data_IF_119622145272
#
_entry.id   IF_119622145272
#
_cell.length_a   1.000
_cell.length_b   1.000
_cell.length_c   1.000
_cell.angle_alpha   90.00
_cell.angle_beta   90.00
_cell.angle_gamma   90.00
#
_symmetry.space_group_name_H-M   'P 1'
#
loop_
_entity.id
_entity.type
_entity.pdbx_description
1 polymer ?
#
# COMPACT_ATOMS: atom_id res chain seq x y z
N UNK A 1 22.90 -43.12 8.67
CA UNK A 1 22.65 -42.77 7.24
C UNK A 1 21.59 -42.29 6.51
N UNK A 2 20.26 -42.59 7.12
CA UNK A 2 19.00 -41.82 6.83
C UNK A 2 19.00 -40.49 7.42
N UNK A 3 19.56 -40.03 7.89
CA UNK A 3 18.60 -38.27 8.59
C UNK A 3 19.50 -37.60 7.44
N UNK A 4 20.33 -37.93 6.11
CA UNK A 4 20.45 -36.82 5.62
C UNK A 4 19.58 -36.56 4.20
N UNK A 5 18.82 -37.46 3.84
CA UNK A 5 17.65 -37.01 2.89
C UNK A 5 16.70 -37.00 3.49
N UNK A 6 16.45 -36.91 4.51
CA UNK A 6 15.06 -36.32 5.17
C UNK A 6 15.42 -34.71 5.29
N UNK A 7 16.80 -34.17 5.40
CA UNK A 7 16.70 -33.18 5.68
C UNK A 7 16.44 -32.38 4.43
N UNK A 8 17.57 -32.86 3.64
CA UNK A 8 17.24 -32.22 2.12
C UNK A 8 15.49 -32.10 1.44
N UNK A 9 15.11 -33.07 2.24
CA UNK A 9 13.50 -32.80 1.25
C UNK A 9 12.76 -31.89 2.02
N UNK A 10 13.06 -31.68 3.70
CA UNK A 10 12.37 -30.41 4.48
C UNK A 10 12.96 -29.16 4.10
N UNK A 11 13.95 -28.97 3.64
CA UNK A 11 14.91 -27.77 3.01
C UNK A 11 14.11 -27.54 1.61
N UNK A 12 14.41 -27.92 1.05
CA UNK A 12 13.70 -28.44 -0.65
C UNK A 12 12.03 -28.31 -0.26
N UNK A 13 11.22 -28.62 0.61
CA UNK A 13 9.83 -28.24 0.81
C UNK A 13 9.26 -26.69 1.05
N UNK A 14 10.72 -26.33 2.28
CA UNK A 14 10.26 -24.98 3.15
C UNK A 14 10.75 -23.98 1.77
N UNK A 15 12.11 -24.07 0.83
CA UNK A 15 12.05 -23.33 -0.03
C UNK A 15 11.22 -23.13 -1.11
N UNK A 16 10.23 -24.14 -1.67
CA UNK A 16 9.27 -24.29 -2.48
C UNK A 16 7.94 -23.61 -1.73
N UNK A 17 7.50 -23.82 -0.91
CA UNK A 17 6.82 -22.97 -0.14
C UNK A 17 6.83 -21.14 0.07
N UNK A 18 8.08 -21.03 0.67
CA UNK A 18 8.92 -19.58 0.31
C UNK A 18 8.26 -19.04 -0.56
N UNK A 19 8.85 -20.04 -1.59
CA UNK A 19 9.37 -19.44 -3.34
C UNK A 19 7.67 -19.21 -3.54
N UNK A 20 6.36 -19.83 -3.18
CA UNK A 20 5.56 -20.05 -4.30
C UNK A 20 4.27 -18.70 -3.66
N UNK A 21 4.74 -18.87 -1.84
CA UNK A 21 4.15 -17.30 -1.33
C UNK A 21 4.81 -16.03 -1.89
N UNK A 22 6.46 -15.81 -2.46
CA UNK A 22 6.43 -14.93 -2.39
C UNK A 22 6.46 -14.41 -4.08
N UNK A 23 6.24 -15.56 -4.71
CA UNK A 23 5.63 -15.11 -6.59
C UNK A 23 4.19 -14.81 -6.27
N UNK A 24 3.26 -15.57 -5.63
CA UNK A 24 2.04 -15.22 -5.41
C UNK A 24 1.62 -13.74 -4.94
N UNK A 25 2.49 -12.99 -3.99
CA UNK A 25 2.94 -11.81 -3.62
C UNK A 25 2.98 -10.85 -4.55
N UNK A 26 3.77 -10.80 -5.42
CA UNK A 26 4.62 -10.45 -6.22
C UNK A 26 3.28 -10.77 -7.45
N UNK A 27 2.70 -11.46 -8.03
CA UNK A 27 1.48 -11.96 -8.87
C UNK A 27 0.36 -11.23 -8.67
N UNK A 28 0.16 -10.95 -7.32
CA UNK A 28 -0.88 -9.87 -6.69
C UNK A 28 -0.93 -8.57 -6.92
N UNK A 29 0.27 -7.99 -6.73
CA UNK A 29 0.66 -6.74 -6.50
C UNK A 29 0.52 -6.46 -8.32
N UNK A 30 1.40 -7.49 -9.21
CA UNK A 30 1.55 -7.00 -10.32
C UNK A 30 -0.10 -6.71 -11.22
N UNK A 31 -0.96 -7.87 -10.60
CA UNK A 31 -1.80 -7.72 -11.19
C UNK A 31 -2.90 -6.66 -10.57
N UNK A 32 -2.78 -6.06 -9.57
CA UNK A 32 -3.05 -5.17 -9.04
C UNK A 32 -3.09 -3.58 -9.54
N UNK A 33 -1.69 -3.37 -10.45
CA UNK A 33 -1.20 -2.47 -10.89
C UNK A 33 -1.61 -2.77 -12.02
N UNK A 34 -1.90 -3.77 -12.94
CA UNK A 34 -2.35 -3.62 -14.50
C UNK A 34 -4.09 -3.58 -14.49
N UNK A 35 -4.56 -3.63 -13.51
CA UNK A 35 -5.97 -3.32 -13.29
C UNK A 35 -6.27 -1.84 -13.19
N UNK A 36 -4.69 -1.46 -12.33
CA UNK A 36 -5.65 0.03 -11.82
C UNK A 36 -5.07 1.12 -13.40
N UNK A 37 -3.78 0.07 -14.13
CA UNK A 37 -3.64 1.20 -15.02
C UNK A 37 -4.21 0.74 -16.43
N UNK A 38 -4.95 -0.22 -16.23
CA UNK A 38 -6.25 -0.36 -17.50
C UNK A 38 -7.47 0.31 -17.52
N UNK A 39 -7.78 0.56 -15.78
CA UNK A 39 -8.91 1.48 -15.43
C UNK A 39 -8.41 3.33 -15.88
N UNK A 40 -7.44 3.73 -16.01
CA UNK A 40 -6.96 5.38 -15.61
C UNK A 40 -6.75 5.23 -17.26
N UNK A 41 -6.14 4.02 -18.15
CA UNK A 41 -6.49 4.21 -19.66
C UNK A 41 -7.69 4.55 -20.49
N UNK A 42 -8.52 3.46 -19.76
CA UNK A 42 -9.75 3.30 -20.00
C UNK A 42 -11.01 4.86 -19.65
N UNK A 43 -10.28 5.56 -18.63
CA UNK A 43 -11.01 6.76 -18.55
C UNK A 43 -10.41 8.07 -18.39
N UNK A 44 -9.96 7.95 -19.99
CA UNK A 44 -9.40 8.73 -21.23
C UNK A 44 -7.78 9.00 -21.31
N UNK A 45 -7.27 10.37 -21.24
CA UNK A 45 -6.00 10.51 -21.09
C UNK A 45 -5.03 10.34 -20.18
N UNK A 46 -3.84 9.07 -19.98
CA UNK A 46 -3.10 9.00 -19.62
C UNK A 46 -2.74 10.19 -18.55
N UNK A 47 -2.01 11.23 -19.61
CA UNK A 47 -1.77 12.71 -19.41
C UNK A 47 -2.21 13.26 -18.01
N UNK A 48 -3.21 13.42 -17.67
CA UNK A 48 -4.73 13.41 -16.94
C UNK A 48 -4.02 13.28 -15.47
N UNK A 49 -3.79 11.75 -15.19
CA UNK A 49 -3.41 11.28 -13.82
C UNK A 49 -1.87 11.84 -14.09
N UNK A 50 -1.08 12.26 -14.22
CA UNK A 50 0.04 12.75 -13.77
C UNK A 50 0.40 14.12 -13.38
N UNK A 51 0.22 14.77 -12.40
CA UNK A 51 0.17 15.65 -11.90
C UNK A 51 0.88 15.99 -11.12
N UNK A 52 2.49 16.99 -11.16
CA UNK A 52 3.52 17.08 -11.08
C UNK A 52 3.37 17.47 -9.52
N UNK A 53 3.07 18.08 -9.10
CA UNK A 53 2.67 19.14 -7.74
C UNK A 53 2.33 18.23 -6.43
N UNK A 54 1.19 17.09 -6.98
CA UNK A 54 0.66 16.32 -6.02
C UNK A 54 1.94 15.49 -5.23
N UNK A 55 2.64 14.59 -6.59
CA UNK A 55 3.62 13.87 -6.28
C UNK A 55 4.75 14.34 -5.31
N UNK A 56 5.31 15.79 -6.00
CA UNK A 56 6.36 16.28 -4.69
C UNK A 56 5.60 16.72 -3.24
N UNK A 57 4.39 17.05 -3.21
CA UNK A 57 3.66 17.35 -1.76
C UNK A 57 3.21 15.67 -1.30
N UNK A 58 2.93 14.60 -1.48
CA UNK A 58 2.85 13.47 -1.47
C UNK A 58 4.33 12.91 -1.15
N UNK A 59 5.04 12.52 -1.69
CA UNK A 59 6.43 12.20 -2.05
C UNK A 59 7.13 12.83 -1.07
N UNK A 60 7.33 14.15 -1.28
CA UNK A 60 8.29 14.95 -0.37
C UNK A 60 7.89 15.07 1.37
N UNK A 61 6.47 14.76 1.23
CA UNK A 61 5.97 14.95 3.02
C UNK A 61 6.11 12.94 3.56
N UNK A 62 6.10 12.61 2.73
CA UNK A 62 6.22 11.13 3.51
C UNK A 62 7.61 10.80 3.57
N UNK A 63 8.78 10.99 2.76
CA UNK A 63 10.07 11.38 2.87
C UNK A 63 10.33 11.70 3.76
N UNK A 64 10.17 12.96 4.08
CA UNK A 64 10.59 14.17 5.13
C UNK A 64 9.96 13.88 6.16
N UNK A 65 8.22 13.20 6.02
CA UNK A 65 8.06 12.52 7.53
C UNK A 65 8.97 11.58 8.06
N UNK A 66 9.31 10.28 7.45
CA UNK A 66 10.20 9.39 7.64
C UNK A 66 11.36 9.38 8.44
N UNK A 67 12.01 10.89 7.55
CA UNK A 67 13.24 11.26 7.73
C UNK A 67 13.09 11.54 9.16
N UNK A 68 12.10 12.69 9.96
CA UNK A 68 11.31 13.15 10.86
C UNK A 68 11.84 11.98 11.75
N UNK A 69 10.69 10.94 11.59
CA UNK A 69 10.49 9.99 12.80
C UNK A 69 11.34 8.91 13.06
N UNK A 70 12.10 8.19 12.00
CA UNK A 70 12.87 7.61 12.14
C UNK A 70 14.48 7.35 12.05
N UNK A 71 14.66 8.74 11.36
CA UNK A 71 15.87 8.83 11.05
C UNK A 71 16.55 8.42 9.74
N UNK A 72 17.09 9.03 9.01
CA UNK A 72 17.39 8.81 7.78
C UNK A 72 18.38 7.19 7.25
N UNK A 73 19.18 7.35 8.09
CA UNK A 73 19.95 6.01 8.20
C UNK A 73 19.03 4.68 8.39
N UNK A 74 18.03 4.94 8.92
CA UNK A 74 17.03 3.72 9.85
C UNK A 74 16.39 3.35 8.51
N UNK A 75 15.87 4.61 7.79
CA UNK A 75 14.97 4.68 6.61
C UNK A 75 15.58 3.66 5.39
N UNK A 76 16.78 4.11 5.36
CA UNK A 76 17.58 3.85 4.10
C UNK A 76 17.99 2.06 4.21
N UNK A 77 18.02 1.27 5.35
CA UNK A 77 18.29 0.37 6.08
C UNK A 77 17.27 -0.61 5.99
N UNK A 78 16.02 0.00 6.35
CA UNK A 78 15.05 -0.38 6.04
C UNK A 78 14.78 -0.87 4.44
N UNK A 79 14.59 0.22 3.87
CA UNK A 79 14.17 -0.02 2.26
C UNK A 79 15.12 -0.98 1.88
N UNK A 80 16.30 -0.64 2.03
CA UNK A 80 17.14 -1.56 1.41
C UNK A 80 16.90 -3.43 1.88
N UNK A 81 16.78 -3.12 3.22
CA UNK A 81 16.53 -4.70 3.35
C UNK A 81 15.24 -5.05 2.76
N UNK A 82 14.14 -4.64 3.00
CA UNK A 82 12.80 -5.07 1.45
C UNK A 82 13.12 -5.70 0.35
N UNK A 83 14.48 -4.81 -0.46
CA UNK A 83 14.57 -4.70 -1.60
C UNK A 83 15.35 -6.17 -1.80
N UNK A 84 16.30 -6.58 -0.54
CA UNK A 84 17.10 -7.50 -0.76
C UNK A 84 16.70 -8.99 -0.01
N UNK A 85 15.37 -8.70 0.26
CA UNK A 85 14.61 -9.76 1.38
C UNK A 85 15.15 -10.09 2.40
N UNK A 86 16.34 -9.27 2.91
CA UNK A 86 17.35 -9.55 4.04
C UNK A 86 16.37 -10.20 5.34
N UNK A 87 17.54 -11.30 5.81
CA UNK A 87 16.37 -12.61 6.95
C UNK A 87 17.41 -12.04 7.90
N UNK A 88 16.62 -11.39 9.04
CA UNK A 88 17.68 -10.66 9.82
C UNK A 88 17.67 -11.90 11.15
N UNK A 89 18.86 -11.66 12.04
CA UNK A 89 19.34 -11.98 13.07
C UNK A 89 18.90 -11.85 14.21
N UNK A 90 18.55 -10.24 13.93
CA UNK A 90 18.63 -9.36 15.37
C UNK A 90 16.97 -8.70 15.23
N UNK A 91 16.77 -9.04 16.14
CA UNK A 91 15.13 -8.78 16.46
C UNK A 91 15.13 -7.13 16.45
N UNK A 92 16.40 -6.23 16.87
CA UNK A 92 16.17 -5.00 16.93
C UNK A 92 15.75 -4.20 15.42
N UNK A 93 16.68 -4.68 14.81
CA UNK A 93 17.01 -4.22 13.17
C UNK A 93 15.78 -4.70 12.63
N UNK A 94 14.88 -5.96 12.77
CA UNK A 94 13.70 -6.15 12.12
C UNK A 94 13.11 -5.53 12.55
N UNK A 95 12.65 -5.21 13.93
CA UNK A 95 11.74 -3.97 14.69
C UNK A 95 11.68 -2.87 13.43
N UNK A 96 12.89 -1.98 13.75
CA UNK A 96 13.51 -1.45 12.88
C UNK A 96 12.88 -0.65 11.67
N UNK A 97 12.86 -2.03 10.65
CA UNK A 97 12.76 -1.93 9.46
C UNK A 97 11.08 -2.35 9.20
N UNK A 98 10.24 -2.97 10.15
CA UNK A 98 9.39 -3.24 10.04
C UNK A 98 8.45 -1.89 10.53
N UNK A 99 9.05 -1.25 11.37
CA UNK A 99 8.33 0.34 12.05
C UNK A 99 8.41 1.07 11.06
N UNK A 100 9.71 1.53 10.29
CA UNK A 100 9.99 2.33 8.95
C UNK A 100 8.52 2.07 8.28
N UNK A 101 8.00 0.89 7.70
CA UNK A 101 7.11 0.42 6.44
C UNK A 101 5.92 1.21 7.40
N UNK A 102 5.10 0.77 8.73
CA UNK A 102 4.13 1.02 9.31
C UNK A 102 4.43 2.60 9.21
N UNK A 103 4.89 3.46 9.56
CA UNK A 103 5.05 4.56 9.67
C UNK A 103 5.27 5.45 8.08
N UNK A 104 5.73 5.01 7.59
CA UNK A 104 5.44 5.51 6.02
C UNK A 104 4.10 5.20 5.48
N UNK A 105 3.38 4.21 5.64
CA UNK A 105 2.26 3.96 5.17
C UNK A 105 0.88 5.27 6.16
N UNK A 106 1.01 5.32 7.22
CA UNK A 106 0.53 6.34 8.02
C UNK A 106 0.69 7.89 7.52
N UNK A 107 1.65 8.04 7.10
CA UNK A 107 3.23 9.33 6.89
C UNK A 107 1.92 9.68 5.28
N UNK A 108 2.26 8.92 4.52
CA UNK A 108 1.35 8.79 2.96
C UNK A 108 -0.33 8.65 3.43
N UNK A 109 -1.06 8.26 4.17
CA UNK A 109 -1.98 8.41 4.37
C UNK A 109 -2.31 10.06 4.70
N UNK A 110 -1.36 10.42 5.72
CA UNK A 110 -1.68 12.25 6.27
C UNK A 110 -1.13 13.04 4.93
N UNK A 111 -0.34 13.10 4.25
CA UNK A 111 0.26 13.66 2.88
C UNK A 111 -1.01 13.63 2.14
N UNK A 112 -1.85 12.52 1.84
CA UNK A 112 -2.65 12.39 1.12
C UNK A 112 -4.06 13.50 1.65
N UNK A 113 -4.41 13.59 2.91
CA UNK A 113 -5.00 14.52 3.42
C UNK A 113 -4.94 16.13 3.53
N UNK A 114 -3.80 15.85 3.44
CA UNK A 114 -2.71 17.27 3.50
C UNK A 114 -3.04 18.02 1.79
N UNK A 115 -2.86 17.09 1.12
CA UNK A 115 -3.32 17.16 -0.44
C UNK A 115 -5.24 17.45 -1.08
N UNK A 116 -5.47 16.83 -0.12
CA UNK A 116 -6.94 16.95 -0.11
C UNK A 116 -7.04 18.56 0.33
N UNK A 117 -6.88 19.17 1.56
CA UNK A 117 -7.03 20.48 2.12
C UNK A 117 -6.57 21.87 1.20
N UNK A 118 -5.14 21.59 0.44
CA UNK A 118 -4.60 22.06 -0.10
C UNK A 118 -5.56 22.30 -1.50
N UNK A 119 -6.38 21.41 -2.12
CA UNK A 119 -7.10 20.97 -3.43
C UNK A 119 -8.50 21.97 -2.99
N UNK A 120 -9.12 21.85 -1.84
CA UNK A 120 -10.10 22.83 -0.95
C UNK A 120 -9.71 23.94 -0.96
N UNK A 121 -8.31 24.62 -0.49
CA UNK A 121 -7.95 25.82 -0.56
C UNK A 121 -8.33 26.57 -1.89
N UNK A 122 -7.41 25.84 -3.09
CA UNK A 122 -7.68 26.16 -4.17
C UNK A 122 -9.02 26.60 -4.40
N UNK A 123 -10.42 25.79 -4.48
CA UNK A 123 -11.69 26.18 -4.83
C UNK A 123 -12.01 27.71 -4.16
N UNK A 124 -11.98 27.39 -2.62
CA UNK A 124 -12.37 28.57 -1.95
C UNK A 124 -11.61 29.80 -2.29
N UNK A 125 -10.50 30.22 -3.29
CA UNK A 125 -9.97 31.07 -2.61
C UNK A 125 -10.54 31.90 -4.16
N UNK A 126 -11.20 31.76 -4.91
CA UNK A 126 -11.56 32.19 -5.89
C UNK A 126 -13.02 31.63 -6.70
N UNK A 127 -13.78 31.61 -5.67
CA UNK A 127 -15.90 30.70 -6.43
C UNK A 127 -16.17 31.63 -7.39
N UNK A 128 -15.84 32.87 -7.89
CA UNK A 128 -16.42 33.41 -9.13
C UNK A 128 -15.59 32.95 -10.68
N UNK A 129 -14.52 31.85 -11.00
CA UNK A 129 -14.08 31.38 -11.73
C UNK A 129 -14.57 29.95 -11.74
N UNK A 130 -15.72 29.56 -12.33
CA UNK A 130 -15.83 28.34 -12.45
C UNK A 130 -14.44 27.05 -13.04
N UNK A 131 -13.46 27.75 -13.72
CA UNK A 131 -12.86 26.77 -14.45
C UNK A 131 -11.92 26.30 -13.35
N UNK A 132 -11.47 26.94 -12.47
CA UNK A 132 -10.71 26.98 -11.49
C UNK A 132 -11.53 25.80 -10.19
N UNK A 133 -12.80 25.58 -10.30
CA UNK A 133 -13.01 24.19 -9.47
C UNK A 133 -12.78 23.15 -10.03
N UNK A 134 -12.51 23.06 -11.12
CA UNK A 134 -12.24 22.16 -12.22
C UNK A 134 -10.30 21.06 -11.70
N UNK A 135 -9.40 22.58 -11.21
CA UNK A 135 -8.43 21.69 -11.39
C UNK A 135 -8.02 22.01 -9.62
N UNK A 136 -9.18 22.58 -8.44
CA UNK A 136 -8.68 22.70 -7.43
C UNK A 136 -9.17 20.74 -7.30
N UNK A 137 -10.53 20.29 -7.60
CA UNK A 137 -11.07 19.23 -7.55
C UNK A 137 -9.79 18.04 -7.62
N UNK A 138 -9.71 17.91 -8.99
CA UNK A 138 -8.25 17.16 -9.51
C UNK A 138 -6.96 17.01 -8.88
N UNK A 139 -6.69 18.59 -7.85
CA UNK A 139 -5.74 18.69 -6.96
C UNK A 139 -5.74 17.97 -5.94
N UNK A 140 -6.54 17.91 -5.10
CA UNK A 140 -7.74 17.14 -4.06
C UNK A 140 -7.54 15.25 -4.71
N UNK A 141 -8.41 14.91 -5.15
CA UNK A 141 -8.27 14.17 -5.80
C UNK A 141 -7.07 13.07 -6.40
N UNK A 142 -6.40 13.34 -7.02
CA UNK A 142 -4.85 13.03 -7.21
C UNK A 142 -4.08 12.86 -6.29
N UNK A 143 -4.28 13.93 -5.30
CA UNK A 143 -3.34 13.58 -4.10
C UNK A 143 -3.85 12.27 -2.95
N UNK A 144 -4.90 12.18 -3.16
CA UNK A 144 -5.47 11.42 -2.03
C UNK A 144 -5.22 9.51 -2.83
N UNK A 145 -4.83 9.76 -4.29
CA UNK A 145 -4.80 8.39 -5.07
C UNK A 145 -3.43 8.57 -5.13
N UNK A 146 -2.22 9.33 -5.19
CA UNK A 146 -1.30 8.95 -5.26
C UNK A 146 -0.81 8.09 -3.26
N UNK A 147 -1.47 8.94 -2.81
CA UNK A 147 -0.76 8.29 -0.84
C UNK A 147 -1.64 6.92 -1.08
N UNK A 148 -2.52 6.90 -1.17
CA UNK A 148 -3.31 5.51 -1.28
C UNK A 148 -2.33 4.62 -1.88
N UNK A 149 -1.93 4.83 -3.29
CA UNK A 149 -0.84 4.53 -4.05
C UNK A 149 0.57 3.63 -2.81
N UNK A 150 1.04 5.04 -2.62
CA UNK A 150 2.37 4.56 -1.70
C UNK A 150 1.75 4.16 -0.85
N UNK A 151 0.60 4.61 0.17
CA UNK A 151 0.44 3.75 1.32
C UNK A 151 0.41 2.26 1.56
N UNK A 152 -0.80 1.50 0.34
CA UNK A 152 -1.37 0.17 0.52
C UNK A 152 -0.38 -0.28 -0.95
N UNK A 153 -0.08 -0.13 -1.69
CA UNK A 153 0.50 -0.66 -2.39
C UNK A 153 2.28 -0.53 -2.31
N UNK A 154 2.39 0.00 -1.74
CA UNK A 154 4.18 0.24 -1.58
C UNK A 154 4.25 -0.24 -0.13
N UNK A 155 4.01 0.77 1.00
CA UNK A 155 4.38 0.19 2.39
C UNK A 155 4.11 -0.88 2.96
N UNK A 156 2.17 -1.03 3.01
CA UNK A 156 1.83 -1.93 3.40
C UNK A 156 2.42 -3.59 2.80
N UNK A 157 2.32 -3.74 1.94
CA UNK A 157 3.32 -4.97 1.81
C UNK A 157 5.07 -5.13 1.58
N UNK A 158 5.19 -4.35 1.33
CA UNK A 158 6.54 -4.53 1.99
C UNK A 158 6.78 -4.67 3.44
N UNK A 159 5.58 -4.03 4.14
CA UNK A 159 6.08 -4.58 5.75
C UNK A 159 5.29 -5.78 6.16
N UNK A 160 4.39 -6.40 5.74
CA UNK A 160 4.10 -7.39 5.30
C UNK A 160 5.03 -8.60 4.74
N UNK A 161 5.59 -8.27 3.97
CA UNK A 161 6.78 -9.46 3.35
C UNK A 161 8.22 -9.48 4.25
N UNK A 162 8.25 -8.19 5.00
CA UNK A 162 9.35 -8.35 6.15
C UNK A 162 9.16 -9.29 7.11
N UNK A 163 7.62 -9.29 7.59
CA UNK A 163 6.99 -10.07 8.94
C UNK A 163 7.05 -11.79 8.50
N UNK A 164 6.33 -11.86 6.98
CA UNK A 164 6.38 -12.84 6.53
C UNK A 164 7.63 -14.05 6.55
N UNK A 165 8.63 -13.06 5.99
CA UNK A 165 9.74 -13.52 5.88
C UNK A 165 10.71 -13.92 6.79
N UNK A 166 10.63 -13.21 7.95
CA UNK A 166 11.36 -13.28 9.40
C UNK A 166 10.15 -13.75 10.28
N UNK A 167 9.54 -14.43 9.97
CA UNK A 167 8.67 -15.03 11.15
C UNK A 167 8.59 -15.60 12.64
N UNK A 168 9.90 -16.34 12.50
CA UNK A 168 10.60 -16.62 13.49
C UNK A 168 11.05 -15.48 14.97
N UNK A 169 11.27 -14.31 13.94
CA UNK A 169 11.22 -13.19 14.80
C UNK A 169 10.29 -12.09 14.92
N UNK A 170 8.99 -12.56 14.38
CA UNK A 170 7.84 -11.67 14.63
C UNK A 170 7.09 -12.20 15.67
N UNK A 171 7.20 -11.35 17.04
CA UNK A 171 6.52 -11.75 17.76
C UNK A 171 4.99 -12.02 17.34
N UNK A 172 4.19 -12.47 18.51
CA UNK A 172 3.12 -12.85 18.64
C UNK A 172 2.25 -11.98 18.30
N UNK A 173 2.21 -10.33 18.57
CA UNK A 173 1.42 -9.51 18.61
C UNK A 173 1.90 -8.68 16.88
N UNK A 174 2.97 -8.98 16.28
CA UNK A 174 2.99 -8.65 14.53
C UNK A 174 2.21 -10.03 13.80
N UNK A 175 1.74 -10.97 14.52
CA UNK A 175 1.17 -11.99 13.40
C UNK A 175 -0.27 -11.65 13.78
N UNK A 176 -0.52 -11.29 14.62
CA UNK A 176 -2.22 -10.94 14.17
C UNK A 176 -2.76 -10.46 13.08
N UNK A 177 -3.24 -10.72 12.33
CA UNK A 177 -4.30 -10.41 11.08
C UNK A 177 -5.21 -9.39 11.39
N UNK A 178 -5.19 -8.37 10.92
CA UNK A 178 -5.73 -7.52 11.52
C UNK A 178 -7.23 -7.90 11.33
N UNK A 179 -8.40 -7.95 12.09
CA UNK A 179 -9.51 -8.30 12.30
C UNK A 179 -10.34 -7.17 11.12
N UNK A 180 -9.97 -5.92 10.62
CA UNK A 180 -10.18 -5.14 10.27
C UNK A 180 -10.26 -5.84 8.37
N UNK A 181 -9.06 -6.44 8.27
CA UNK A 181 -8.87 -6.99 6.96
C UNK A 181 -10.21 -7.91 6.43
N UNK A 182 -10.25 -8.96 7.37
CA UNK A 182 -11.86 -9.41 7.36
C UNK A 182 -13.02 -8.63 7.14
N UNK A 183 -13.01 -7.87 7.89
CA UNK A 183 -14.22 -6.99 8.19
C UNK A 183 -14.43 -5.94 6.72
N UNK A 184 -13.31 -5.50 6.57
CA UNK A 184 -13.18 -4.77 5.07
C UNK A 184 -13.71 -6.04 4.10
N UNK A 185 -13.07 -6.88 3.79
CA UNK A 185 -13.72 -8.10 2.69
C UNK A 185 -15.23 -8.49 2.54
N UNK A 186 -15.90 -8.52 4.12
CA UNK A 186 -16.83 -8.67 4.59
C UNK A 186 -18.26 -7.55 3.93
N UNK A 187 -17.62 -6.36 4.17
CA UNK A 187 -18.39 -4.72 4.34
C UNK A 187 -19.05 -4.84 2.76
N UNK A 188 -17.28 -4.88 1.92
CA UNK A 188 -17.56 -4.67 0.59
C UNK A 188 -18.01 -6.12 -0.47
N UNK A 189 -18.23 -7.23 0.12
CA UNK A 189 -18.81 -8.44 -0.50
C UNK A 189 -20.85 -8.17 -0.04
N UNK A 190 -20.83 -7.69 0.92
CA UNK A 190 -22.60 -6.78 1.37
C UNK A 190 -22.72 -6.00 0.28
N UNK A 191 -21.57 -4.88 0.29
CA UNK A 191 -22.16 -3.61 -0.89
C UNK A 191 -22.30 -4.12 -2.22
N UNK A 192 -21.70 -5.18 -2.67
CA UNK A 192 -22.14 -6.13 -3.49
C UNK A 192 -23.86 -6.83 -3.60
N UNK A 193 -23.43 -7.33 -2.55
CA UNK A 193 -25.23 -8.20 -2.56
C UNK A 193 -26.09 -7.13 -2.42
N UNK A 194 -25.83 -6.31 -2.21
CA UNK A 194 -26.94 -5.08 -2.04
C UNK A 194 -27.34 -4.45 -3.30
N UNK A 195 -25.83 -4.28 -3.97
CA UNK A 195 -26.41 -3.50 -5.21
C UNK A 195 -27.07 -4.34 -6.31
N UNK A 196 -26.19 -5.68 -5.96
CA UNK A 196 -27.30 -6.72 -7.09
C UNK A 196 -29.02 -6.96 -6.55
N UNK A 197 -29.31 -6.93 -5.33
CA UNK A 197 -30.37 -7.11 -4.75
C UNK A 197 -31.25 -5.63 -5.50
N UNK A 198 -30.87 -4.75 -5.21
CA UNK A 198 -31.81 -3.03 -5.75
C UNK A 198 -31.83 -3.47 -8.02
N UNK A 199 -30.52 -3.43 -8.34
CA UNK A 199 -30.77 -3.90 -9.62
C UNK A 199 -32.44 -4.90 -10.40
N UNK A 200 -31.88 -6.26 -9.24
CA UNK A 200 -33.00 -6.98 -9.63
C UNK A 200 -34.70 -6.46 -9.06
N UNK A 201 -34.30 -5.69 -8.20
CA UNK A 201 -35.50 -5.07 -7.49
C UNK A 201 -36.49 -4.05 -9.10
N UNK A 202 -35.35 -3.18 -9.42
CA UNK A 202 -35.36 -2.44 -10.24
C UNK A 202 -35.89 -3.11 -12.21
N UNK A 203 -35.86 -4.54 -11.99
CA UNK A 203 -36.18 -5.27 -13.18
C UNK A 203 -37.70 -5.76 -13.64
N UNK A 204 -38.34 -5.42 -12.37
CA UNK A 204 -39.80 -5.89 -11.87
C UNK A 204 -40.71 -4.80 -12.33
N UNK A 205 -39.70 -3.28 -13.14
CA UNK A 205 -41.05 -2.20 -13.03
C UNK A 205 -40.78 -1.91 -14.67
#
# INVERSE_FOLDING_TARGET
MQDHHTETIDSSRQTNEEGMKLSSFYMGGLLMLAVMVWGMSAAGDIGAWIYIPEMIIVGGLTVGGLWMTCGLGVVIRGIKAVLIGKRFSNNAEFVASVRVMDRGRNIAWIAGIFSFITGLIAILRDLRDPSTIGMGMATAMLGILYAVILAELIFAPCGRFLITRNEHLAGEKLKHEPWMAKMAILVIGMSFINMAASLMAFGEI
#
